data_IF_394955723860
#
_entry.id   IF_394955723860
#
_cell.length_a   1.000
_cell.length_b   1.000
_cell.length_c   1.000
_cell.angle_alpha   90.00
_cell.angle_beta   90.00
_cell.angle_gamma   90.00
#
_symmetry.space_group_name_H-M   'P 1'
#
loop_
_entity.id
_entity.type
_entity.pdbx_description
1 polymer ?
#
# COMPACT_ATOMS: atom_id res chain seq x y z
N UNK A 1 7.68 -7.47 -21.78
CA UNK A 1 7.85 -7.44 -20.62
C UNK A 1 9.27 -6.98 -20.83
N UNK A 2 9.35 -6.12 -19.52
CA UNK A 2 10.22 -4.95 -19.49
C UNK A 2 10.96 -4.44 -17.73
N UNK A 3 11.83 -4.70 -17.62
CA UNK A 3 12.06 -4.08 -16.09
C UNK A 3 13.17 -3.42 -15.87
N UNK A 4 13.28 -3.10 -15.06
CA UNK A 4 14.80 -2.00 -14.52
C UNK A 4 15.28 -1.40 -13.39
N UNK A 5 15.95 -1.76 -12.71
CA UNK A 5 16.46 -1.00 -11.24
C UNK A 5 17.68 -0.19 -11.07
N UNK A 6 17.51 0.74 -11.02
CA UNK A 6 18.64 1.91 -10.64
C UNK A 6 19.32 2.58 -9.11
N UNK A 7 20.29 2.26 -8.64
CA UNK A 7 20.13 3.15 -7.00
C UNK A 7 21.38 4.17 -7.30
N UNK A 8 21.17 4.93 -6.74
CA UNK A 8 22.05 6.21 -6.64
C UNK A 8 22.40 6.59 -5.30
N UNK A 9 23.25 7.45 -5.28
CA UNK A 9 23.84 7.75 -3.50
C UNK A 9 22.85 9.24 -3.84
N UNK A 10 22.52 9.22 -2.53
CA UNK A 10 21.01 10.38 -2.16
C UNK A 10 21.15 11.08 -1.17
N UNK A 11 21.82 9.94 -0.02
CA UNK A 11 20.99 10.49 1.35
C UNK A 11 22.53 10.06 2.00
N UNK A 12 22.64 10.50 3.14
CA UNK A 12 23.79 10.22 4.38
C UNK A 12 23.52 9.42 5.02
N UNK A 13 23.94 8.23 5.25
CA UNK A 13 23.84 7.20 6.37
C UNK A 13 23.91 7.98 7.80
N UNK A 14 22.35 7.54 8.19
CA UNK A 14 22.55 8.05 9.53
C UNK A 14 21.79 9.61 9.63
N UNK A 15 21.83 9.98 8.85
CA UNK A 15 21.39 11.73 8.39
C UNK A 15 20.04 11.74 7.17
N UNK A 16 19.14 10.77 7.89
CA UNK A 16 18.09 10.15 6.79
C UNK A 16 17.25 11.37 5.89
N UNK A 17 17.49 12.45 5.87
CA UNK A 17 17.78 13.82 5.09
C UNK A 17 17.84 13.93 3.83
N UNK A 18 16.57 14.13 2.73
CA UNK A 18 16.79 14.19 1.78
C UNK A 18 17.88 15.57 1.11
N UNK A 19 18.74 15.56 0.56
CA UNK A 19 19.62 16.39 0.11
C UNK A 19 19.39 17.63 -0.46
N UNK A 20 17.94 18.11 -1.30
CA UNK A 20 16.86 18.86 -1.62
C UNK A 20 16.25 19.17 -0.33
N UNK A 21 15.69 18.99 0.59
CA UNK A 21 15.22 19.60 1.53
C UNK A 21 16.56 20.41 2.85
N UNK A 22 17.56 19.56 2.31
CA UNK A 22 18.64 20.41 3.25
C UNK A 22 18.88 21.77 2.72
N UNK A 23 19.34 22.15 1.49
CA UNK A 23 19.70 22.69 0.18
C UNK A 23 18.73 23.76 0.19
N UNK A 24 17.40 24.10 0.34
CA UNK A 24 16.75 25.07 0.65
C UNK A 24 17.05 25.79 2.43
N UNK A 25 17.19 24.87 3.30
CA UNK A 25 17.40 25.50 4.50
C UNK A 25 19.06 26.30 4.38
N UNK A 26 19.89 25.51 4.31
CA UNK A 26 21.25 25.62 4.33
C UNK A 26 21.88 24.91 3.01
N UNK A 27 22.54 25.84 2.03
CA UNK A 27 23.29 24.85 0.79
C UNK A 27 24.67 24.84 1.37
N UNK A 28 24.94 23.43 1.76
CA UNK A 28 26.52 23.20 2.22
C UNK A 28 26.99 22.97 0.61
N UNK A 29 28.43 23.39 0.68
CA UNK A 29 29.33 23.25 -0.30
C UNK A 29 30.22 22.34 -0.70
N UNK A 30 30.38 21.09 0.95
CA UNK A 30 30.93 20.20 0.61
C UNK A 30 30.88 19.70 -0.55
N UNK A 31 32.38 18.60 -0.55
CA UNK A 31 32.26 17.50 -1.58
C UNK A 31 31.40 16.59 -1.40
N UNK A 32 31.40 15.87 -0.18
CA UNK A 32 29.72 15.13 -0.40
C UNK A 32 28.91 15.76 -0.36
N UNK A 33 27.95 16.92 -0.17
CA UNK A 33 26.69 17.26 -0.43
C UNK A 33 26.61 17.68 -2.04
N UNK A 34 27.57 17.75 -2.57
CA UNK A 34 27.98 18.12 -4.18
C UNK A 34 27.25 16.53 -4.49
N UNK A 35 28.31 15.60 -4.29
CA UNK A 35 27.89 14.13 -4.64
C UNK A 35 26.74 13.53 -4.80
N UNK A 36 25.70 14.08 -3.31
CA UNK A 36 24.54 13.71 -3.00
C UNK A 36 23.39 14.16 -3.95
N UNK A 37 23.72 15.65 -4.55
CA UNK A 37 23.11 16.43 -5.60
C UNK A 37 22.89 15.76 -6.67
N UNK A 38 23.98 15.57 -7.19
CA UNK A 38 24.92 14.76 -8.67
C UNK A 38 23.75 13.60 -8.79
N UNK A 39 23.76 12.68 -7.59
CA UNK A 39 23.16 11.47 -7.45
C UNK A 39 21.38 11.33 -7.45
N UNK A 40 21.11 12.94 -6.77
CA UNK A 40 19.75 13.16 -7.35
C UNK A 40 19.43 13.35 -8.65
N UNK A 41 20.23 14.25 -9.11
CA UNK A 41 20.23 14.45 -10.59
C UNK A 41 20.22 13.36 -11.37
N UNK A 42 20.97 12.63 -11.12
CA UNK A 42 20.92 11.25 -12.25
C UNK A 42 20.08 10.39 -11.84
N UNK A 43 19.79 10.06 -10.69
CA UNK A 43 18.29 9.60 -10.54
C UNK A 43 17.05 10.07 -11.71
N UNK A 44 17.03 10.76 -11.12
CA UNK A 44 15.90 12.29 -12.04
C UNK A 44 16.35 11.62 -13.83
N UNK A 45 17.70 11.64 -14.42
CA UNK A 45 17.89 11.30 -15.62
C UNK A 45 17.39 9.54 -16.10
N UNK A 46 17.69 9.06 -14.70
CA UNK A 46 17.44 7.48 -15.07
C UNK A 46 16.46 7.40 -14.73
N UNK A 47 15.31 7.99 -14.09
CA UNK A 47 13.86 7.73 -14.56
C UNK A 47 13.62 8.50 -15.76
N UNK A 48 13.93 9.30 -16.40
CA UNK A 48 13.15 10.28 -17.58
C UNK A 48 13.51 9.03 -18.95
N UNK A 49 15.08 8.41 -18.64
CA UNK A 49 15.68 7.97 -20.03
C UNK A 49 14.61 6.78 -19.84
N UNK A 50 14.10 5.93 -18.52
CA UNK A 50 13.47 4.94 -18.71
C UNK A 50 12.02 5.15 -19.06
N UNK A 51 11.51 6.24 -18.59
CA UNK A 51 9.86 6.46 -18.62
C UNK A 51 9.76 6.82 -20.64
N UNK A 52 10.94 7.23 -21.05
CA UNK A 52 10.68 7.80 -22.77
C UNK A 52 11.03 6.55 -23.54
N UNK A 53 12.05 5.67 -22.75
CA UNK A 53 12.38 4.19 -23.49
C UNK A 53 11.24 3.79 -23.14
N UNK A 54 9.71 3.40 -22.51
CA UNK A 54 8.84 2.55 -22.10
C UNK A 54 7.69 3.25 -22.52
N UNK A 55 7.68 4.61 -23.38
CA UNK A 55 6.76 5.20 -23.91
C UNK A 55 5.83 4.48 -24.69
N UNK A 56 5.58 3.70 -24.99
CA UNK A 56 4.84 2.56 -26.23
C UNK A 56 4.43 1.34 -25.37
N UNK A 57 4.91 1.28 -23.91
CA UNK A 57 4.39 0.24 -23.07
C UNK A 57 3.31 1.14 -22.22
N UNK A 58 3.91 1.88 -22.29
CA UNK A 58 3.33 3.32 -21.47
C UNK A 58 1.97 3.73 -21.75
N UNK A 59 1.97 4.16 -22.67
CA UNK A 59 0.77 4.23 -23.62
C UNK A 59 -0.60 3.29 -24.03
N UNK A 60 0.02 1.79 -23.85
CA UNK A 60 -0.83 0.46 -23.70
C UNK A 60 -1.21 -0.10 -22.33
N UNK A 61 -1.14 0.59 -21.38
CA UNK A 61 -1.12 0.30 -19.93
C UNK A 61 -2.47 0.45 -19.62
N UNK A 62 -3.39 -0.25 -19.47
CA UNK A 62 -4.95 -0.36 -18.41
C UNK A 62 -4.70 0.94 -16.94
N UNK A 63 -3.78 0.02 -16.40
CA UNK A 63 -3.19 0.72 -14.83
C UNK A 63 -1.68 0.89 -14.76
N UNK A 64 -1.56 1.74 -14.05
CA UNK A 64 0.07 2.13 -13.31
C UNK A 64 -0.22 1.82 -11.68
N UNK A 65 0.15 1.12 -11.20
CA UNK A 65 0.44 0.94 -9.70
C UNK A 65 1.65 1.57 -9.25
N UNK A 66 2.04 2.43 -8.77
CA UNK A 66 3.25 3.51 -8.04
C UNK A 66 3.22 3.70 -6.67
N UNK A 67 4.42 3.17 -6.13
CA UNK A 67 5.11 3.54 -5.23
C UNK A 67 5.92 4.29 -4.75
N UNK A 68 5.92 5.23 -4.14
CA UNK A 68 6.66 6.95 -3.72
C UNK A 68 6.42 7.62 -2.78
N UNK A 69 8.08 7.75 -2.00
CA UNK A 69 7.78 8.77 -0.34
C UNK A 69 7.17 10.24 -1.11
N UNK A 70 6.11 10.60 -0.17
CA UNK A 70 5.88 11.71 -0.75
C UNK A 70 6.62 13.06 -0.80
N UNK A 71 8.05 12.63 0.23
CA UNK A 71 9.27 13.87 -0.15
C UNK A 71 9.58 13.92 -1.26
N UNK A 72 9.68 12.51 -2.27
CA UNK A 72 9.94 12.42 -3.98
C UNK A 72 8.65 12.47 -4.51
N UNK A 73 7.99 12.48 -4.24
CA UNK A 73 6.42 12.52 -5.04
C UNK A 73 6.38 13.49 -6.25
N UNK A 74 6.98 14.87 -6.05
CA UNK A 74 7.00 16.09 -6.78
C UNK A 74 8.12 15.83 -8.25
N UNK A 75 9.32 15.30 -7.32
CA UNK A 75 10.50 15.01 -8.73
C UNK A 75 10.13 13.91 -9.47
N UNK A 76 10.05 12.87 -8.81
CA UNK A 76 9.39 11.48 -9.15
C UNK A 76 8.13 12.49 -11.17
N UNK A 77 7.13 12.91 -10.34
CA UNK A 77 6.19 13.08 -11.61
C UNK A 77 6.93 14.30 -12.38
N UNK A 78 7.87 14.89 -12.21
CA UNK A 78 9.09 15.97 -12.98
C UNK A 78 9.72 15.33 -13.91
N UNK A 79 10.04 14.36 -13.64
CA UNK A 79 11.10 13.44 -14.65
C UNK A 79 10.22 13.03 -15.41
N UNK A 80 8.86 12.47 -15.24
CA UNK A 80 8.07 11.86 -16.01
C UNK A 80 8.08 12.59 -17.10
N UNK A 81 7.98 13.93 -17.50
CA UNK A 81 7.98 15.21 -18.68
C UNK A 81 6.68 14.71 -18.89
N UNK A 82 5.68 14.83 -18.55
CA UNK A 82 4.14 14.42 -18.90
C UNK A 82 4.01 13.18 -19.88
N UNK A 83 4.75 11.95 -19.85
CA UNK A 83 4.51 10.91 -20.04
C UNK A 83 3.29 10.10 -19.40
N UNK A 84 3.71 10.44 -18.31
CA UNK A 84 2.34 10.64 -17.04
C UNK A 84 2.19 11.71 -16.36
N UNK A 85 1.12 12.09 -16.31
CA UNK A 85 0.77 12.78 -15.15
C UNK A 85 0.24 12.93 -13.99
N UNK A 86 0.56 13.17 -12.95
CA UNK A 86 -0.44 13.46 -11.46
C UNK A 86 -2.04 12.87 -11.64
N UNK A 87 -2.35 13.35 -12.57
CA UNK A 87 -3.92 13.50 -12.32
C UNK A 87 -4.31 12.64 -13.19
N UNK A 88 -3.18 11.32 -13.65
CA UNK A 88 -4.02 10.17 -14.77
C UNK A 88 -4.74 8.88 -13.78
N UNK A 89 -6.03 8.74 -14.18
CA UNK A 89 -6.94 8.00 -13.61
C UNK A 89 -6.61 6.38 -13.85
N UNK A 90 -5.50 6.54 -14.83
CA UNK A 90 -5.13 4.87 -14.36
C UNK A 90 -3.78 4.43 -13.14
N UNK A 91 -3.63 5.98 -12.78
CA UNK A 91 -2.70 5.64 -11.34
C UNK A 91 -3.24 4.89 -10.16
N UNK A 92 -2.60 3.62 -9.89
CA UNK A 92 -3.26 3.44 -8.23
C UNK A 92 -2.14 3.32 -7.53
N UNK A 93 -2.33 3.29 -6.17
CA UNK A 93 -0.96 3.13 -5.08
C UNK A 93 -0.85 1.62 -4.43
N UNK A 94 0.18 0.95 -4.74
CA UNK A 94 0.68 0.22 -4.49
C UNK A 94 -0.02 -0.48 -3.02
N UNK A 95 -0.89 -1.61 -2.71
CA UNK A 95 -1.38 -1.80 -1.75
C UNK A 95 -0.52 -2.40 -0.62
N UNK A 96 0.85 -2.43 -0.84
CA UNK A 96 1.58 -3.13 0.16
C UNK A 96 2.56 -2.18 0.21
N UNK A 97 3.13 -1.99 1.66
CA UNK A 97 4.51 -1.44 1.90
C UNK A 97 5.48 -2.32 1.72
N UNK A 98 6.06 -1.83 0.96
CA UNK A 98 7.48 -2.57 0.45
C UNK A 98 9.13 -1.63 0.77
N UNK A 99 9.41 -2.27 1.39
CA UNK A 99 10.91 -1.35 1.78
C UNK A 99 11.73 -0.48 0.80
N UNK A 100 12.85 -1.46 0.50
CA UNK A 100 13.89 -0.89 -0.44
C UNK A 100 13.12 -1.62 -1.93
N UNK A 101 13.36 -0.59 -3.18
CA UNK A 101 12.63 -1.24 -4.60
C UNK A 101 13.92 -2.08 -5.11
N UNK A 102 13.82 -2.94 -5.40
CA UNK A 102 14.52 -4.20 -5.77
C UNK A 102 13.00 -4.80 -7.09
N UNK A 103 14.23 -5.65 -8.12
CA UNK A 103 13.05 -6.61 -8.51
C UNK A 103 12.66 -7.45 -7.88
N UNK A 104 12.98 -8.33 -7.01
CA UNK A 104 12.20 -9.51 -5.98
C UNK A 104 11.00 -8.48 -5.63
N UNK A 105 11.08 -7.36 -5.12
CA UNK A 105 9.50 -6.10 -4.30
C UNK A 105 8.73 -6.49 -5.76
N UNK A 106 9.17 -5.88 -7.42
CA UNK A 106 8.05 -5.60 -7.86
C UNK A 106 7.54 -6.94 -8.42
N UNK A 107 8.20 -8.20 -8.18
CA UNK A 107 7.55 -9.99 -8.83
C UNK A 107 6.77 -9.88 -7.81
N UNK A 108 7.21 -9.34 -6.37
CA UNK A 108 5.66 -9.94 -5.71
C UNK A 108 4.46 -8.91 -5.74
N UNK A 109 4.77 -8.14 -5.55
CA UNK A 109 3.28 -7.00 -5.89
C UNK A 109 2.38 -7.37 -7.25
N UNK A 110 3.42 -7.83 -8.67
CA UNK A 110 2.83 -8.09 -9.68
C UNK A 110 2.21 -9.78 -9.43
N UNK A 111 2.93 -10.79 -8.50
CA UNK A 111 2.31 -11.76 -7.73
C UNK A 111 0.48 -11.42 -7.67
N UNK A 112 0.83 -10.69 -6.48
CA UNK A 112 -0.21 -10.00 -5.33
C UNK A 112 -1.43 -9.66 -6.06
N UNK A 113 -1.40 -8.66 -6.82
CA UNK A 113 -1.78 -7.92 -7.60
C UNK A 113 -2.51 -8.90 -8.61
N UNK A 114 -2.16 -9.95 -9.06
CA UNK A 114 -2.63 -10.70 -10.29
C UNK A 114 -3.17 -11.67 -9.66
N UNK A 115 -3.01 -12.13 -7.81
CA UNK A 115 -3.83 -13.43 -7.43
C UNK A 115 -4.88 -12.93 -6.87
N UNK A 116 -5.86 -13.98 -7.08
CA UNK A 116 -7.05 -13.91 -6.17
C UNK A 116 -7.05 -14.51 -5.25
N UNK A 117 -7.47 -14.17 -3.86
CA UNK A 117 -7.11 -15.00 -2.76
C UNK A 117 -8.87 -15.43 -2.17
N UNK A 118 -8.90 -16.98 -1.94
CA UNK A 118 -10.63 -16.89 -1.15
C UNK A 118 -10.22 -17.24 -0.25
N UNK A 119 -11.03 -16.45 1.03
CA UNK A 119 -11.10 -17.04 2.35
C UNK A 119 -12.34 -17.35 2.86
N UNK A 120 -12.49 -17.95 4.01
CA UNK A 120 -13.61 -18.07 5.06
C UNK A 120 -13.54 -17.89 5.53
N UNK A 121 -14.77 -16.53 5.65
CA UNK A 121 -15.11 -15.73 6.84
C UNK A 121 -15.94 -16.79 7.65
N UNK A 122 -15.01 -16.54 8.69
CA UNK A 122 -16.05 -17.07 10.42
C UNK A 122 -16.76 -16.02 10.95
N UNK A 123 -17.98 -15.89 10.88
CA UNK A 123 -19.06 -14.64 11.24
C UNK A 123 -18.21 -14.36 12.91
N UNK A 124 -17.32 -13.42 12.95
CA UNK A 124 -16.89 -13.50 14.34
C UNK A 124 -18.11 -11.77 14.60
N UNK A 125 -19.05 -12.71 15.58
CA UNK A 125 -20.25 -11.54 16.31
C UNK A 125 -19.21 -10.49 17.42
N UNK A 126 -18.86 -9.56 16.27
CA UNK A 126 -18.49 -7.98 16.91
C UNK A 126 -19.58 -7.29 17.30
N UNK A 127 -19.83 -7.37 18.58
CA UNK A 127 -20.67 -6.82 19.25
C UNK A 127 -20.08 -5.36 19.80
N UNK A 128 -20.46 -4.56 19.23
CA UNK A 128 -20.00 -2.85 19.60
C UNK A 128 -20.62 -2.68 21.18
N UNK A 129 -20.01 -3.03 21.91
CA UNK A 129 -20.22 -2.90 23.81
C UNK A 129 -18.69 -2.95 24.40
N UNK A 130 -18.56 -1.79 24.77
CA UNK A 130 -17.66 -1.71 25.73
C UNK A 130 -16.03 -1.63 25.79
N UNK A 131 -15.68 -0.39 24.69
CA UNK A 131 -14.28 0.46 25.14
C UNK A 131 -14.70 1.16 26.56
N UNK A 132 -14.76 0.74 27.41
CA UNK A 132 -14.45 1.21 28.96
C UNK A 132 -12.70 0.96 29.00
N UNK A 133 -12.25 2.08 29.21
CA UNK A 133 -10.68 2.13 30.23
C UNK A 133 -10.71 1.25 30.54
N UNK A 134 -9.39 0.28 30.57
CA UNK A 134 -8.85 -0.24 32.14
C UNK A 134 -7.68 -0.18 32.06
N UNK A 135 -7.13 0.28 33.17
CA UNK A 135 -5.92 0.89 33.46
C UNK A 135 -4.91 -0.09 33.69
N UNK A 136 -3.78 -0.20 33.20
CA UNK A 136 -2.72 -0.88 33.53
C UNK A 136 -2.52 -1.35 35.50
N UNK A 137 -1.94 -2.40 35.27
CA UNK A 137 -1.65 -3.48 36.46
C UNK A 137 -0.59 -4.77 36.41
N UNK A 138 0.50 -4.71 35.78
CA UNK A 138 1.55 -5.62 36.60
C UNK A 138 1.11 -7.03 36.23
N UNK A 139 2.11 -7.48 35.78
CA UNK A 139 2.55 -8.90 35.61
C UNK A 139 3.25 -9.67 36.99
N UNK A 140 2.58 -10.23 37.97
CA UNK A 140 3.23 -10.89 38.86
C UNK A 140 2.05 -12.52 39.03
N UNK A 141 3.30 -13.51 38.69
CA UNK A 141 3.41 -14.93 39.30
C UNK A 141 2.13 -15.41 39.96
N UNK A 142 2.03 -16.80 39.14
CA UNK A 142 1.90 -18.14 39.65
C UNK A 142 0.04 -18.29 40.81
N UNK A 143 -0.16 -19.40 40.65
CA UNK A 143 -0.14 -20.81 40.52
C UNK A 143 -1.72 -22.03 40.40
N UNK A 144 -1.66 -23.11 39.76
CA UNK A 144 -2.22 -24.00 40.15
C UNK A 144 -3.66 -24.31 40.44
N UNK A 145 -4.31 -25.36 39.71
CA UNK A 145 -5.16 -26.34 39.96
C UNK A 145 -6.67 -26.78 40.75
N UNK A 146 -7.26 -27.35 39.87
CA UNK A 146 -8.16 -28.30 39.60
C UNK A 146 -9.42 -28.26 39.89
N UNK A 147 -10.54 -29.37 40.51
CA UNK A 147 -11.03 -30.48 38.96
C UNK A 147 -11.95 -30.32 38.90
N UNK A 148 -12.11 -30.73 37.25
CA UNK A 148 -13.26 -31.03 36.32
C UNK A 148 -14.76 -31.98 36.79
N UNK A 149 -16.39 -31.30 36.54
CA UNK A 149 -17.10 -32.20 36.48
C UNK A 149 -17.96 -31.95 35.12
N UNK A 150 -18.14 -32.75 34.38
CA UNK A 150 -18.42 -32.85 33.13
C UNK A 150 -19.89 -32.50 32.34
N UNK A 151 -20.12 -32.31 31.40
CA UNK A 151 -21.76 -32.87 30.48
C UNK A 151 -21.52 -32.30 28.98
N UNK A 152 -21.50 -33.61 28.42
CA UNK A 152 -21.72 -34.06 27.47
C UNK A 152 -22.53 -33.25 25.76
N UNK A 153 -22.22 -32.98 24.51
CA UNK A 153 -22.82 -31.89 24.06
C UNK A 153 -23.61 -31.92 23.26
N UNK A 154 -24.48 -30.67 23.63
CA UNK A 154 -25.68 -30.47 22.45
C UNK A 154 -25.21 -30.49 21.37
N UNK A 155 -26.13 -30.76 19.95
CA UNK A 155 -25.66 -30.70 18.66
C UNK A 155 -25.91 -29.36 18.45
N UNK A 156 -24.99 -28.84 18.06
CA UNK A 156 -24.90 -27.75 16.90
C UNK A 156 -25.77 -27.52 16.33
N UNK A 157 -26.94 -27.00 16.05
CA UNK A 157 -28.03 -26.79 14.99
C UNK A 157 -27.37 -26.00 14.36
N UNK A 158 -26.84 -26.19 12.71
CA UNK A 158 -26.06 -25.20 12.09
C UNK A 158 -27.59 -23.70 12.23
N UNK A 159 -26.91 -22.50 12.61
CA UNK A 159 -27.60 -21.06 12.53
C UNK A 159 -27.23 -20.85 11.64
N UNK A 160 -28.46 -20.93 10.70
CA UNK A 160 -27.89 -20.08 9.26
C UNK A 160 -27.56 -18.58 9.47
N UNK A 161 -26.03 -18.25 10.05
CA UNK A 161 -26.13 -16.25 10.30
C UNK A 161 -26.47 -16.25 8.75
N UNK A 162 -27.40 -15.17 8.98
CA UNK A 162 -27.71 -14.14 7.68
C UNK A 162 -26.87 -13.12 7.21
N UNK A 163 -25.82 -13.28 6.89
CA UNK A 163 -24.50 -12.02 6.66
C UNK A 163 -25.65 -11.21 6.26
N UNK A 164 -25.66 -9.73 6.59
CA UNK A 164 -26.26 -9.00 5.39
C UNK A 164 -25.35 -8.60 4.52
N UNK A 165 -26.15 -9.27 3.00
CA UNK A 165 -25.96 -8.68 2.06
C UNK A 165 -25.54 -7.12 1.58
N UNK A 166 -24.08 -7.03 1.53
CA UNK A 166 -23.46 -5.38 0.92
C UNK A 166 -24.59 -5.10 -0.32
N UNK A 167 -24.68 -3.77 -0.77
CA UNK A 167 -25.15 -3.55 -1.71
C UNK A 167 -24.30 -4.22 -3.13
N UNK A 168 -23.06 -4.58 -2.46
CA UNK A 168 -21.73 -5.34 -3.47
C UNK A 168 -22.29 -6.52 -3.82
N UNK A 169 -22.79 -7.28 -3.03
CA UNK A 169 -23.53 -8.81 -2.71
C UNK A 169 -24.79 -9.01 -3.64
N UNK A 170 -26.08 -7.61 -3.47
CA UNK A 170 -27.01 -7.81 -3.83
C UNK A 170 -26.80 -7.68 -5.50
N UNK A 171 -25.75 -6.48 -5.92
CA UNK A 171 -25.53 -6.44 -7.03
C UNK A 171 -24.89 -7.60 -7.67
N UNK A 172 -24.27 -8.33 -7.20
CA UNK A 172 -23.36 -9.59 -7.59
C UNK A 172 -23.99 -10.76 -8.08
N UNK A 173 -25.35 -11.22 -7.29
CA UNK A 173 -26.59 -11.82 -7.08
C UNK A 173 -27.49 -11.75 -8.01
N UNK A 174 -27.70 -10.27 -8.79
CA UNK A 174 -28.77 -10.18 -9.51
C UNK A 174 -28.13 -9.76 -10.63
N UNK A 175 -26.30 -9.78 -10.51
CA UNK A 175 -26.11 -9.60 -12.31
C UNK A 175 -26.22 -8.34 -12.44
N UNK A 176 -25.83 -7.58 -12.60
CA UNK A 176 -26.37 -5.85 -12.37
C UNK A 176 -24.72 -5.75 -12.27
N UNK A 177 -24.20 -5.13 -13.44
CA UNK A 177 -22.68 -5.01 -14.03
C UNK A 177 -22.33 -3.16 -13.76
N UNK A 178 -23.55 -2.92 -14.24
CA UNK A 178 -23.85 -1.27 -13.94
C UNK A 178 -23.38 -0.66 -12.29
N UNK A 179 -24.10 -1.18 -11.70
CA UNK A 179 -24.10 -1.28 -10.25
C UNK A 179 -22.82 -1.95 -9.74
N UNK A 180 -22.63 -2.74 -10.04
CA UNK A 180 -21.34 -3.38 -9.67
C UNK A 180 -19.90 -2.86 -10.26
N UNK A 181 -19.85 -2.08 -11.15
CA UNK A 181 -18.84 -1.11 -12.02
C UNK A 181 -18.85 0.16 -11.00
N UNK A 182 -20.01 0.97 -10.99
CA UNK A 182 -20.23 1.75 -10.03
C UNK A 182 -20.00 1.72 -8.66
N UNK A 183 -19.87 0.74 -7.96
CA UNK A 183 -19.79 0.28 -6.68
C UNK A 183 -18.05 0.43 -6.61
N UNK A 184 -17.62 -0.79 -7.46
CA UNK A 184 -15.87 -1.26 -7.54
C UNK A 184 -15.00 0.27 -8.11
N UNK A 185 -15.71 1.28 -8.58
CA UNK A 185 -15.36 2.20 -8.89
C UNK A 185 -15.31 3.22 -8.11
N UNK A 186 -16.12 3.35 -7.14
CA UNK A 186 -15.88 4.34 -5.53
C UNK A 186 -15.48 3.74 -4.81
N UNK A 187 -15.26 2.70 -4.91
CA UNK A 187 -14.31 1.80 -3.52
C UNK A 187 -12.75 2.11 -3.44
N UNK A 188 -12.52 1.97 -5.47
CA UNK A 188 -11.07 1.95 -5.70
C UNK A 188 -10.71 3.53 -5.41
N UNK A 189 -11.54 4.48 -5.49
CA UNK A 189 -11.21 5.80 -5.40
C UNK A 189 -11.06 5.89 -3.43
N UNK A 190 -11.51 5.08 -2.72
CA UNK A 190 -11.83 5.08 -1.63
C UNK A 190 -10.15 4.76 -0.61
N UNK A 191 -9.86 3.75 -1.42
CA UNK A 191 -8.86 3.17 -0.82
C UNK A 191 -7.32 3.45 -1.09
N UNK A 192 -7.98 4.71 -2.16
CA UNK A 192 -6.55 5.79 -2.81
C UNK A 192 -6.53 7.24 -1.59
N UNK A 193 -7.89 7.14 -0.78
CA UNK A 193 -7.65 8.57 -0.01
C UNK A 193 -7.70 7.81 1.81
N UNK A 194 -8.31 6.45 2.37
CA UNK A 194 -8.26 6.10 3.74
C UNK A 194 -6.58 5.64 3.57
N UNK A 195 -5.82 5.35 2.67
CA UNK A 195 -4.17 6.12 2.92
C UNK A 195 -4.35 7.28 3.79
N UNK A 196 -4.05 7.06 5.38
CA UNK A 196 -3.69 8.49 5.97
C UNK A 196 -1.93 9.05 6.10
N UNK A 197 -2.11 9.97 6.54
CA UNK A 197 -0.31 10.36 6.27
C UNK A 197 0.54 9.78 7.18
N UNK A 198 0.11 8.96 7.61
CA UNK A 198 0.60 8.00 8.54
C UNK A 198 1.03 6.14 8.46
N UNK A 199 1.26 6.14 6.98
CA UNK A 199 2.46 5.17 6.57
C UNK A 199 2.84 5.09 5.56
#
# INVERSE_FOLDING_TARGET
IQHRTTTRYTIRKGQGKAQSAQDSQRRAKSIGSQLRRQGEEKLQEDITETATAWKAHVDKAALFFVSCPKTMKKSFYESLNGIISRDDTRIRRVPLDLGRPTFESAVLIHDVLCTVTVREMIPTTTNEAGVKASKAVDIGRSNQNGPSSGASPKKDESVVVDIPLSALHVACKNGDLDVIRGILASASNELTVMAGPDL
#
